data_IF_663864472428
#
_entry.id   IF_663864472428
#
_cell.length_a   1.000
_cell.length_b   1.000
_cell.length_c   1.000
_cell.angle_alpha   90.00
_cell.angle_beta   90.00
_cell.angle_gamma   90.00
#
_symmetry.space_group_name_H-M   'P 1'
#
loop_
_entity.id
_entity.type
_entity.pdbx_description
1 polymer ?
#
# COMPACT_ATOMS: atom_id res chain seq x y z
N UNK A 1 -42.04 16.68 -17.10
CA UNK A 1 -40.65 16.41 -16.74
C UNK A 1 -40.00 15.57 -17.74
N UNK A 2 -41.15 15.19 -18.69
CA UNK A 2 -40.36 13.95 -19.78
C UNK A 2 -39.61 14.72 -21.09
N UNK A 3 -39.68 16.23 -21.58
CA UNK A 3 -39.11 16.71 -22.21
C UNK A 3 -38.12 17.70 -22.04
N UNK A 4 -37.58 17.63 -21.14
CA UNK A 4 -36.22 18.34 -20.83
C UNK A 4 -35.16 17.04 -21.33
N UNK A 5 -35.06 15.79 -21.02
CA UNK A 5 -34.38 14.82 -21.26
C UNK A 5 -34.09 14.86 -22.85
N UNK A 6 -34.78 14.98 -23.74
CA UNK A 6 -34.73 14.89 -24.99
C UNK A 6 -33.48 15.92 -25.66
N UNK A 7 -33.48 16.83 -25.26
CA UNK A 7 -32.57 17.89 -25.39
C UNK A 7 -31.16 17.66 -25.04
N UNK A 8 -30.99 17.10 -24.40
CA UNK A 8 -29.52 16.60 -23.55
C UNK A 8 -28.83 15.45 -24.20
N UNK A 9 -30.07 14.82 -24.71
CA UNK A 9 -29.27 13.88 -25.52
C UNK A 9 -28.97 14.17 -27.20
N UNK A 10 -29.53 14.86 -27.89
CA UNK A 10 -29.62 15.66 -28.73
C UNK A 10 -28.78 16.75 -28.86
N UNK A 11 -27.90 17.44 -27.80
CA UNK A 11 -26.54 17.95 -27.83
C UNK A 11 -25.27 17.01 -27.51
N UNK A 12 -25.72 16.10 -26.92
CA UNK A 12 -24.76 15.62 -26.72
C UNK A 12 -24.05 14.65 -28.02
N UNK A 13 -25.25 14.53 -28.81
CA UNK A 13 -25.03 13.74 -30.05
C UNK A 13 -24.38 14.74 -31.18
N UNK A 14 -24.32 16.02 -31.17
CA UNK A 14 -24.06 17.04 -31.87
C UNK A 14 -22.46 17.44 -31.67
N UNK A 15 -22.05 17.42 -30.53
CA UNK A 15 -20.61 17.90 -29.89
C UNK A 15 -20.08 16.16 -30.68
N UNK A 16 -20.29 15.56 -30.65
CA UNK A 16 -19.65 14.10 -31.02
C UNK A 16 -19.62 14.11 -32.20
N UNK A 17 -20.17 14.54 -32.89
CA UNK A 17 -20.43 14.57 -34.56
C UNK A 17 -19.13 16.27 -34.95
N UNK A 18 -19.05 16.84 -33.58
CA UNK A 18 -18.23 18.15 -34.08
C UNK A 18 -16.52 17.54 -33.63
N UNK A 19 -16.32 16.99 -32.62
CA UNK A 19 -15.34 15.97 -32.29
C UNK A 19 -14.75 15.28 -33.31
N UNK A 20 -15.67 14.57 -33.54
CA UNK A 20 -14.93 13.54 -34.45
C UNK A 20 -14.40 14.48 -36.20
N UNK A 21 -15.02 15.17 -36.37
CA UNK A 21 -14.83 16.27 -37.56
C UNK A 21 -13.37 16.94 -37.30
N UNK A 22 -12.94 17.19 -35.96
CA UNK A 22 -11.76 17.77 -35.46
C UNK A 22 -10.67 17.24 -35.42
N UNK A 23 -10.52 15.79 -35.18
CA UNK A 23 -9.60 14.76 -35.44
C UNK A 23 -9.05 14.09 -36.28
N UNK A 24 -10.08 14.25 -38.14
CA UNK A 24 -10.03 14.00 -39.12
C UNK A 24 -8.95 15.28 -40.24
N UNK A 25 -8.97 16.56 -39.55
CA UNK A 25 -8.03 17.17 -40.13
C UNK A 25 -6.62 17.86 -39.77
N UNK A 26 -6.27 16.83 -38.91
CA UNK A 26 -4.62 16.80 -38.04
C UNK A 26 -3.87 16.06 -38.94
N UNK A 27 -4.27 14.82 -39.97
CA UNK A 27 -3.21 14.12 -40.74
C UNK A 27 -3.39 14.69 -42.30
N UNK A 28 -2.65 15.48 -42.10
CA UNK A 28 -1.83 15.61 -43.82
C UNK A 28 -1.15 16.98 -43.85
N UNK A 29 0.04 16.49 -43.14
CA UNK A 29 1.09 17.41 -43.42
C UNK A 29 2.70 16.59 -43.12
N UNK A 30 3.14 15.94 -43.47
CA UNK A 30 4.78 15.32 -43.60
C UNK A 30 5.30 14.27 -44.20
N UNK A 31 5.17 14.49 -45.49
CA UNK A 31 6.06 13.67 -46.55
C UNK A 31 7.36 14.77 -47.25
N UNK A 32 8.57 14.63 -46.55
CA UNK A 32 9.51 14.98 -47.54
C UNK A 32 10.90 14.94 -46.71
N UNK A 33 11.96 14.11 -46.52
CA UNK A 33 13.17 13.73 -46.84
C UNK A 33 13.64 12.42 -47.46
N UNK A 34 14.13 12.02 -48.47
CA UNK A 34 15.16 11.22 -48.55
C UNK A 34 16.61 12.00 -48.75
N UNK A 35 17.86 11.18 -49.15
CA UNK A 35 18.15 9.97 -49.59
C UNK A 35 19.63 9.46 -49.61
N UNK A 36 20.23 8.50 -49.47
CA UNK A 36 21.20 7.48 -49.80
C UNK A 36 22.69 8.15 -49.49
N UNK A 37 23.27 7.01 -48.65
CA UNK A 37 24.76 6.66 -49.69
C UNK A 37 25.59 5.60 -48.99
N UNK A 38 25.90 4.70 -50.09
CA UNK A 38 26.08 3.68 -49.34
C UNK A 38 27.84 3.30 -49.09
N UNK A 39 28.35 2.22 -48.82
CA UNK A 39 29.57 1.69 -48.52
C UNK A 39 30.05 0.56 -47.70
N UNK A 40 29.62 -0.44 -48.20
CA UNK A 40 30.87 -1.58 -47.50
C UNK A 40 31.86 -1.79 -47.58
N UNK A 41 32.63 -2.76 -46.84
CA UNK A 41 33.15 -3.54 -46.78
C UNK A 41 35.16 -3.93 -46.47
N UNK A 42 34.85 -5.16 -45.76
CA UNK A 42 36.09 -5.82 -45.24
C UNK A 42 37.11 -5.29 -44.16
N UNK A 43 37.46 -6.37 -43.54
CA UNK A 43 38.17 -7.78 -42.99
C UNK A 43 39.89 -7.38 -41.49
N UNK A 44 40.10 -7.81 -40.73
CA UNK A 44 41.05 -8.59 -39.94
C UNK A 44 42.23 -7.85 -40.40
N UNK A 45 43.24 -7.87 -39.52
CA UNK A 45 43.76 -9.44 -38.63
C UNK A 45 45.00 -8.65 -37.84
N UNK A 46 45.09 -9.39 -36.73
CA UNK A 46 46.36 -9.62 -35.39
C UNK A 46 47.37 -9.71 -36.06
N UNK A 47 48.62 -9.34 -35.98
CA UNK A 47 49.98 -10.20 -35.55
C UNK A 47 50.92 -9.41 -34.46
N UNK A 48 51.35 -10.98 -33.88
CA UNK A 48 52.02 -11.31 -32.38
C UNK A 48 53.51 -11.70 -33.46
N UNK A 49 54.53 -11.84 -32.41
CA UNK A 49 56.04 -11.64 -31.64
C UNK A 49 56.63 -11.83 -32.18
N UNK A 50 58.25 -11.38 -32.12
CA UNK A 50 59.13 -11.87 -31.59
C UNK A 50 60.65 -11.16 -30.92
N UNK A 51 60.99 -10.85 -29.84
CA UNK A 51 61.74 -12.26 -29.24
C UNK A 51 63.42 -11.43 -29.14
N UNK A 52 64.43 -11.65 -27.91
CA UNK A 52 65.51 -11.59 -27.95
C UNK A 52 66.19 -10.53 -28.05
N UNK A 53 67.85 -10.19 -26.85
CA UNK A 53 68.34 -10.93 -26.34
C UNK A 53 68.70 -10.88 -24.59
N UNK A 54 68.59 -11.55 -23.94
CA UNK A 54 69.91 -11.19 -22.60
C UNK A 54 70.92 -11.83 -22.52
N UNK A 55 72.31 -11.87 -22.42
CA UNK A 55 72.38 -11.35 -20.99
C UNK A 55 74.24 -10.55 -20.98
N UNK A 56 74.36 -10.38 -19.43
CA UNK A 56 75.75 -10.63 -18.82
C UNK A 56 75.19 -10.57 -17.24
N UNK A 57 76.06 -10.90 -16.46
CA UNK A 57 76.16 -11.23 -15.36
C UNK A 57 77.20 -10.08 -14.41
N UNK A 58 77.07 -9.84 -13.14
CA UNK A 58 78.28 -9.18 -12.38
C UNK A 58 77.69 -8.77 -10.88
N UNK A 59 77.90 -9.55 -9.90
CA UNK A 59 77.99 -10.01 -8.73
C UNK A 59 79.00 -8.36 -7.61
N UNK A 60 77.83 -7.88 -6.99
CA UNK A 60 78.39 -7.36 -5.70
C UNK A 60 77.65 -7.08 -4.72
N UNK A 61 77.82 -7.73 -3.23
CA UNK A 61 76.71 -6.98 -2.31
C UNK A 61 76.43 -5.50 -1.91
N UNK A 62 75.53 -5.57 -1.03
CA UNK A 62 75.44 -4.58 0.10
C UNK A 62 73.70 -4.06 0.41
N UNK A 63 73.85 -3.93 1.67
CA UNK A 63 72.87 -3.91 2.24
C UNK A 63 71.47 -2.61 1.63
N UNK A 64 70.41 -3.00 2.60
CA UNK A 64 69.68 -2.36 3.03
C UNK A 64 68.90 -1.24 2.58
N UNK A 65 67.90 -0.91 1.89
CA UNK A 65 66.86 -0.25 2.23
C UNK A 65 65.36 -1.03 2.00
N UNK A 66 64.39 -0.78 3.25
CA UNK A 66 63.11 -0.97 2.76
C UNK A 66 62.10 -0.16 1.92
N UNK A 67 61.86 -0.83 0.50
CA UNK A 67 60.86 0.20 0.12
C UNK A 67 59.26 -0.36 1.11
N UNK A 68 59.12 0.54 2.01
CA UNK A 68 58.29 0.52 2.26
C UNK A 68 57.24 0.97 1.43
N UNK A 69 55.63 -0.39 1.37
CA UNK A 69 54.78 -0.34 0.49
C UNK A 69 53.82 0.80 1.90
N UNK A 70 53.99 2.20 1.25
CA UNK A 70 53.23 3.51 1.65
C UNK A 70 51.93 2.55 1.22
N UNK A 71 51.19 2.25 2.51
CA UNK A 71 49.97 1.46 2.65
C UNK A 71 49.54 2.99 2.27
N UNK A 72 48.73 3.83 1.76
CA UNK A 72 48.02 4.43 1.68
C UNK A 72 46.95 3.92 3.03
N UNK A 73 46.54 4.37 3.58
CA UNK A 73 45.61 4.59 4.79
C UNK A 73 44.46 4.79 4.17
N UNK A 74 43.50 4.04 3.58
CA UNK A 74 42.56 4.59 2.91
C UNK A 74 41.42 4.83 3.77
N UNK A 75 41.43 6.18 3.99
CA UNK A 75 40.48 7.23 5.54
C UNK A 75 39.05 6.50 4.48
N UNK A 76 38.30 6.65 5.90
CA UNK A 76 36.98 6.04 5.59
C UNK A 76 35.77 6.80 5.15
N UNK A 77 35.09 6.64 4.30
CA UNK A 77 34.13 7.31 3.31
C UNK A 77 33.76 7.76 4.34
N UNK A 78 33.88 9.46 4.32
CA UNK A 78 32.70 10.57 5.13
C UNK A 78 31.34 10.38 5.07
N UNK A 79 30.47 9.67 5.63
CA UNK A 79 28.68 10.04 5.02
C UNK A 79 28.19 10.77 6.18
N UNK A 80 26.96 11.47 5.73
CA UNK A 80 26.46 12.68 6.05
C UNK A 80 25.08 12.45 6.60
N UNK A 81 24.30 12.01 6.86
CA UNK A 81 22.73 11.53 7.41
C UNK A 81 21.78 12.58 7.80
N UNK A 82 21.19 13.07 6.93
CA UNK A 82 20.47 14.40 7.28
C UNK A 82 19.86 13.78 8.40
N UNK A 83 19.63 15.11 9.41
CA UNK A 83 18.37 14.52 10.68
C UNK A 83 17.08 14.73 10.87
N UNK A 84 16.61 14.70 9.72
CA UNK A 84 15.61 14.35 9.13
C UNK A 84 14.85 13.31 9.01
N UNK A 85 16.09 12.48 8.60
CA UNK A 85 15.83 10.94 8.10
C UNK A 85 15.18 10.37 9.56
N UNK A 86 13.91 9.40 9.60
CA UNK A 86 12.98 9.54 10.87
C UNK A 86 13.89 8.65 11.41
N UNK A 87 14.10 8.41 12.75
CA UNK A 87 14.58 7.71 13.58
C UNK A 87 15.03 5.99 13.40
N UNK A 88 13.60 5.40 13.33
CA UNK A 88 13.75 4.11 12.95
C UNK A 88 14.47 3.98 11.80
N UNK A 89 15.12 4.46 10.51
CA UNK A 89 15.41 4.05 9.90
C UNK A 89 17.16 4.88 10.23
N UNK A 90 17.58 5.70 10.84
CA UNK A 90 18.36 6.43 10.93
C UNK A 90 19.00 5.64 11.75
N UNK A 91 18.76 4.93 12.67
CA UNK A 91 19.48 4.01 13.74
C UNK A 91 19.78 2.48 12.86
N UNK A 92 19.07 2.17 12.18
CA UNK A 92 19.49 1.41 11.66
C UNK A 92 20.83 1.33 10.71
N UNK A 93 20.59 2.26 9.61
CA UNK A 93 22.00 3.18 9.02
C UNK A 93 23.09 3.63 9.68
N UNK A 94 23.08 4.26 11.15
CA UNK A 94 24.19 4.31 11.84
C UNK A 94 24.31 2.90 12.08
N UNK A 95 23.41 2.41 12.43
CA UNK A 95 24.55 0.71 13.47
C UNK A 95 25.25 -0.32 11.89
N UNK A 96 24.50 -0.20 10.88
CA UNK A 96 24.88 -0.55 9.83
C UNK A 96 26.83 0.02 9.22
N UNK A 97 26.60 1.45 9.22
CA UNK A 97 28.07 2.12 8.96
C UNK A 97 29.14 2.24 9.82
N UNK A 98 28.40 1.89 11.14
CA UNK A 98 29.16 1.88 12.63
C UNK A 98 30.03 -0.02 12.50
N UNK A 99 29.54 -0.46 11.52
CA UNK A 99 29.92 -1.84 11.46
C UNK A 99 30.65 -2.20 10.35
N UNK A 100 31.14 -1.15 9.85
CA UNK A 100 32.32 -1.22 8.37
C UNK A 100 33.45 -0.33 8.98
N UNK A 101 34.39 -0.44 8.83
CA UNK A 101 35.65 0.21 9.20
C UNK A 101 35.83 1.31 7.99
N UNK A 102 35.35 0.96 6.59
CA UNK A 102 35.59 1.88 6.07
C UNK A 102 34.90 2.83 5.87
N UNK A 103 33.49 2.88 6.62
CA UNK A 103 32.50 3.99 6.65
C UNK A 103 32.52 4.90 7.42
N UNK A 104 32.54 6.37 7.79
CA UNK A 104 32.68 7.10 8.83
C UNK A 104 31.34 8.17 8.82
N UNK A 105 30.63 8.48 9.93
CA UNK A 105 29.94 9.41 9.80
C UNK A 105 30.15 10.45 10.60
N UNK A 106 29.92 11.61 10.09
CA UNK A 106 29.93 12.73 9.91
C UNK A 106 29.07 14.03 10.85
N UNK A 107 28.88 14.80 11.22
CA UNK A 107 28.02 15.28 12.29
C UNK A 107 27.54 16.74 10.79
N UNK A 108 28.63 17.08 10.54
CA UNK A 108 27.97 18.57 9.52
C UNK A 108 28.00 17.84 7.95
N UNK A 109 27.32 18.60 7.80
CA UNK A 109 27.06 18.20 5.71
C UNK A 109 28.41 18.79 5.35
N UNK A 110 29.21 19.71 5.68
CA UNK A 110 29.95 20.47 4.94
C UNK A 110 31.62 19.42 5.02
N UNK A 111 31.24 18.49 6.17
CA UNK A 111 32.23 17.18 6.21
C UNK A 111 31.84 15.83 5.41
N UNK A 112 31.17 15.80 4.76
CA UNK A 112 30.43 14.69 3.92
C UNK A 112 30.81 14.77 2.73
N UNK A 113 31.36 13.28 2.27
CA UNK A 113 31.77 12.86 0.91
C UNK A 113 30.51 12.61 -0.02
N UNK A 114 29.08 12.00 1.12
CA UNK A 114 28.49 11.01 0.61
C UNK A 114 27.46 11.44 1.91
N UNK A 115 26.10 11.56 1.24
CA UNK A 115 24.69 12.59 1.63
C UNK A 115 23.67 11.53 1.56
N UNK A 116 22.73 11.32 2.38
CA UNK A 116 21.62 10.64 2.77
C UNK A 116 20.73 11.29 2.82
N UNK A 117 19.43 11.80 2.28
CA UNK A 117 18.56 12.65 2.22
C UNK A 117 17.49 12.13 1.82
N UNK A 118 16.34 12.24 2.64
CA UNK A 118 14.94 11.79 2.82
C UNK A 118 14.29 12.70 1.74
N UNK A 119 13.90 11.99 0.84
CA UNK A 119 13.43 12.86 -0.60
C UNK A 119 11.80 12.09 -1.34
N UNK A 120 11.08 12.81 -1.88
CA UNK A 120 9.85 11.99 -2.32
C UNK A 120 10.34 10.64 -2.89
N UNK A 121 9.65 9.76 -2.93
CA UNK A 121 9.42 8.62 -3.62
C UNK A 121 9.55 9.14 -5.63
N UNK A 122 9.12 9.79 -5.43
CA UNK A 122 8.80 10.05 -6.85
C UNK A 122 9.83 10.63 -7.69
N UNK A 123 11.01 10.82 -6.72
CA UNK A 123 12.63 11.69 -7.38
C UNK A 123 12.32 13.01 -7.30
N UNK A 124 13.48 13.53 -7.82
CA UNK A 124 13.74 15.27 -8.01
C UNK A 124 13.65 15.68 -9.07
N UNK A 125 13.01 16.32 -10.00
CA UNK A 125 13.03 16.51 -11.49
C UNK A 125 14.39 18.09 -11.64
N UNK A 126 14.89 18.35 -10.76
CA UNK A 126 16.08 19.83 -11.32
C UNK A 126 16.98 18.84 -11.48
N UNK A 127 17.49 17.43 -11.83
CA UNK A 127 18.48 16.80 -12.33
C UNK A 127 20.16 17.67 -12.05
N UNK A 128 19.73 18.42 -10.92
CA UNK A 128 21.49 19.05 -10.76
C UNK A 128 22.24 18.18 -9.39
N UNK A 129 21.70 16.98 -9.28
CA UNK A 129 21.85 15.89 -8.39
C UNK A 129 21.45 14.30 -8.69
N UNK A 130 22.38 14.30 -9.26
CA UNK A 130 22.44 12.47 -9.48
C UNK A 130 21.88 11.46 -8.17
N UNK A 131 20.61 11.18 -7.80
CA UNK A 131 20.28 10.34 -6.48
C UNK A 131 20.69 9.04 -7.09
N UNK A 132 21.14 8.07 -6.02
CA UNK A 132 20.75 6.71 -6.25
C UNK A 132 20.06 6.16 -5.50
N UNK A 133 18.75 5.46 -5.18
CA UNK A 133 17.77 4.68 -4.49
C UNK A 133 18.43 3.78 -3.57
N UNK A 134 17.82 3.21 -2.36
CA UNK A 134 18.35 2.56 -1.43
C UNK A 134 17.43 1.50 -1.11
N UNK A 135 16.42 1.99 -1.98
CA UNK A 135 15.28 0.69 -1.81
C UNK A 135 14.65 0.98 -0.12
N UNK A 136 14.83 2.08 0.35
CA UNK A 136 14.51 2.51 2.06
C UNK A 136 13.45 3.49 2.07
N UNK A 137 12.19 2.88 2.66
CA UNK A 137 11.12 4.03 2.09
C UNK A 137 10.35 4.20 3.32
N UNK A 138 9.85 5.98 3.52
CA UNK A 138 9.22 6.59 4.49
C UNK A 138 7.59 6.52 3.93
N UNK A 139 6.46 6.12 4.61
CA UNK A 139 5.30 6.04 3.93
C UNK A 139 4.65 7.05 4.84
N UNK A 140 3.73 8.13 4.52
CA UNK A 140 2.79 8.52 5.30
C UNK A 140 1.48 8.61 4.84
N UNK A 141 0.58 8.96 6.24
CA UNK A 141 -0.98 8.70 5.38
C UNK A 141 -1.60 10.04 6.11
N UNK A 142 -2.39 10.85 5.46
CA UNK A 142 -3.61 11.41 5.95
C UNK A 142 -4.31 10.96 7.05
N UNK A 143 -5.20 11.43 7.97
CA UNK A 143 -6.06 10.46 8.88
C UNK A 143 -7.14 11.74 9.21
N UNK A 144 -8.14 11.45 9.72
CA UNK A 144 -8.96 12.30 10.18
C UNK A 144 -9.59 11.40 11.17
N UNK A 145 -10.60 11.83 12.09
CA UNK A 145 -11.82 11.75 13.39
C UNK A 145 -12.69 10.50 12.47
N UNK A 146 -12.40 8.92 13.36
CA UNK A 146 -13.07 8.28 12.71
C UNK A 146 -14.22 7.78 11.96
N UNK A 147 -15.25 8.81 12.71
CA UNK A 147 -16.45 8.51 12.43
C UNK A 147 -16.75 10.20 11.07
N UNK A 148 -16.28 10.73 10.38
CA UNK A 148 -16.34 11.46 9.91
C UNK A 148 -16.31 10.83 8.31
N UNK A 149 -17.14 11.64 7.60
CA UNK A 149 -17.63 11.00 6.27
C UNK A 149 -16.78 10.89 4.85
N UNK A 150 -16.24 11.50 4.83
CA UNK A 150 -15.42 11.50 4.00
C UNK A 150 -14.02 10.46 3.94
N UNK A 151 -13.82 10.00 2.43
CA UNK A 151 -12.71 8.70 2.55
C UNK A 151 -11.49 9.11 1.87
N UNK A 152 -11.28 10.27 1.27
CA UNK A 152 -10.73 10.78 0.37
C UNK A 152 -10.05 11.93 0.28
N UNK A 153 -9.49 12.23 0.05
CA UNK A 153 -8.59 13.77 0.32
C UNK A 153 -7.28 13.57 -1.47
N UNK A 154 -7.34 15.12 -1.67
CA UNK A 154 -6.12 15.14 -2.84
C UNK A 154 -5.07 15.69 -2.57
N UNK A 155 -4.17 15.26 -2.53
CA UNK A 155 -3.01 16.21 -2.72
C UNK A 155 -2.48 17.15 -2.84
N UNK A 156 -3.15 18.10 -3.86
CA UNK A 156 -3.60 19.19 -4.24
C UNK A 156 -4.48 20.55 -3.02
N UNK A 157 -5.14 20.25 -2.47
CA UNK A 157 -5.94 20.77 -1.72
C UNK A 157 -4.91 20.54 0.05
N UNK A 158 -4.27 19.13 0.18
CA UNK A 158 -3.20 19.40 1.15
C UNK A 158 -2.03 20.49 0.70
N UNK A 159 -1.65 20.69 -0.35
CA UNK A 159 -0.28 21.50 -0.43
C UNK A 159 -0.97 23.16 -0.50
N UNK A 160 -2.98 23.42 -1.07
CA UNK A 160 -2.90 24.73 -1.17
C UNK A 160 -3.64 25.20 0.68
N UNK A 161 -3.42 24.57 1.21
CA UNK A 161 -3.86 24.56 2.60
C UNK A 161 -2.95 24.57 3.33
N UNK A 162 -1.69 23.73 3.16
CA UNK A 162 -0.25 24.30 3.99
C UNK A 162 0.30 25.60 3.03
N UNK A 163 -0.17 25.62 1.89
CA UNK A 163 0.33 27.36 1.50
C UNK A 163 -0.69 28.18 1.69
N UNK A 164 -1.58 28.20 2.56
CA UNK A 164 -2.26 29.31 3.56
C UNK A 164 -3.75 29.40 2.60
N UNK A 165 -4.35 28.37 1.55
CA UNK A 165 -5.48 28.73 1.47
C UNK A 165 -6.72 27.74 2.44
N UNK A 166 -7.30 28.73 3.43
CA UNK A 166 -7.83 27.70 4.28
C UNK A 166 -9.38 27.05 3.64
N UNK A 167 -9.86 27.25 2.42
CA UNK A 167 -10.86 26.96 1.91
C UNK A 167 -10.53 25.55 1.58
N UNK A 168 -9.35 24.97 1.24
CA UNK A 168 -9.31 24.03 0.08
C UNK A 168 -9.38 22.18 0.44
N UNK A 169 -9.67 22.57 1.90
CA UNK A 169 -10.00 21.49 2.40
C UNK A 169 -10.71 21.66 3.73
N UNK A 170 -12.08 22.49 2.88
CA UNK A 170 -13.53 22.61 3.57
C UNK A 170 -14.30 21.42 3.61
N UNK A 171 -14.48 20.49 2.47
CA UNK A 171 -15.08 19.67 2.57
C UNK A 171 -14.92 18.49 3.68
N UNK A 172 -13.54 18.42 4.36
CA UNK A 172 -13.36 17.48 5.53
C UNK A 172 -14.31 18.19 6.59
N UNK A 173 -14.66 19.40 6.93
CA UNK A 173 -15.14 19.84 7.82
C UNK A 173 -16.96 19.11 8.07
N UNK A 174 -17.17 18.66 9.24
CA UNK A 174 -18.16 18.67 9.66
C UNK A 174 -18.95 19.68 10.99
N UNK A 175 -19.76 20.56 10.09
CA UNK A 175 -20.19 21.69 10.95
C UNK A 175 -19.45 23.07 11.30
N UNK A 176 -18.87 23.08 10.26
CA UNK A 176 -18.30 24.87 10.18
C UNK A 176 -17.17 24.99 11.16
N UNK A 177 -16.74 24.51 11.92
CA UNK A 177 -15.12 24.75 12.75
C UNK A 177 -14.61 24.70 11.77
N UNK A 178 -13.03 25.49 12.47
CA UNK A 178 -11.90 25.97 11.77
C UNK A 178 -11.13 24.24 11.97
N UNK A 179 -10.42 24.01 10.36
CA UNK A 179 -9.73 23.08 10.16
C UNK A 179 -8.44 23.31 11.13
N UNK A 180 -8.04 22.32 11.90
CA UNK A 180 -6.87 22.47 12.89
C UNK A 180 -6.09 20.87 12.54
N UNK A 181 -4.72 21.29 11.50
CA UNK A 181 -3.79 20.10 11.19
C UNK A 181 -2.99 20.23 12.05
N UNK A 182 -2.80 18.75 12.87
CA UNK A 182 -1.98 18.25 13.72
C UNK A 182 -1.26 17.53 12.96
N UNK A 183 0.18 17.72 13.57
CA UNK A 183 1.55 16.98 12.77
C UNK A 183 2.56 16.77 13.86
N UNK A 184 3.05 15.49 13.97
CA UNK A 184 4.31 14.88 14.93
C UNK A 184 5.41 15.79 14.53
N UNK A 185 6.37 16.25 15.19
CA UNK A 185 7.82 16.94 14.95
C UNK A 185 8.75 16.67 14.09
N UNK A 186 8.46 15.09 13.58
CA UNK A 186 9.20 14.35 12.39
C UNK A 186 8.41 14.06 10.69
N UNK A 187 7.22 14.53 11.17
CA UNK A 187 6.24 14.68 9.99
C UNK A 187 6.20 15.74 9.42
N UNK A 188 5.93 17.12 10.54
CA UNK A 188 6.06 17.96 9.94
C UNK A 188 7.07 18.87 9.23
N UNK A 189 8.80 18.24 9.90
CA UNK A 189 9.98 18.91 9.61
C UNK A 189 10.17 17.96 8.07
N UNK A 190 9.59 16.84 7.69
CA UNK A 190 9.71 16.36 6.46
C UNK A 190 8.81 16.86 5.74
N UNK A 191 7.66 17.32 5.82
CA UNK A 191 6.76 18.21 4.54
C UNK A 191 7.46 19.52 4.47
N UNK A 192 7.62 20.41 5.82
CA UNK A 192 8.53 21.57 5.57
C UNK A 192 9.76 21.37 4.12
N UNK A 193 10.37 20.50 4.59
CA UNK A 193 11.43 19.98 3.28
C UNK A 193 10.89 20.19 2.22
N UNK A 194 9.91 19.53 2.05
CA UNK A 194 9.00 19.26 0.67
C UNK A 194 8.05 20.86 -0.34
N UNK A 195 7.24 21.15 1.14
CA UNK A 195 6.23 21.87 0.99
C UNK A 195 6.91 23.44 0.92
N UNK A 196 8.24 23.58 1.61
CA UNK A 196 8.86 24.84 2.34
C UNK A 196 7.48 25.47 3.70
N UNK A 197 8.22 26.10 4.51
CA UNK A 197 7.65 26.68 5.39
C UNK A 197 5.80 27.24 5.26
N UNK A 198 5.23 26.38 6.34
CA UNK A 198 4.05 26.39 5.75
C UNK A 198 3.31 28.08 6.35
N UNK A 199 2.36 28.18 5.63
CA UNK A 199 1.89 29.85 5.73
C UNK A 199 0.63 29.94 6.26
N UNK A 200 0.14 28.84 6.87
CA UNK A 200 -1.09 28.60 7.66
C UNK A 200 -0.70 28.56 8.95
N UNK A 201 -1.73 29.51 10.09
CA UNK A 201 -1.43 29.36 11.24
C UNK A 201 -2.47 28.13 12.01
N UNK A 202 -3.17 27.69 11.27
CA UNK A 202 -3.99 26.20 11.68
C UNK A 202 -3.28 24.65 11.83
N UNK A 203 -1.80 24.99 11.35
CA UNK A 203 -0.86 24.17 11.73
C UNK A 203 -0.28 23.70 13.16
N UNK A 204 -0.25 22.77 13.59
CA UNK A 204 0.26 22.46 15.04
C UNK A 204 1.07 21.49 15.17
N UNK A 205 2.11 21.41 15.67
CA UNK A 205 3.40 20.50 16.26
C UNK A 205 3.10 19.61 17.24
N UNK A 206 2.17 18.75 18.08
CA UNK A 206 2.23 18.06 19.10
C UNK A 206 2.45 16.62 19.42
N UNK A 207 2.42 16.17 19.98
CA UNK A 207 2.62 14.82 20.56
C UNK A 207 1.56 13.83 20.04
N UNK A 208 2.21 12.77 19.74
CA UNK A 208 1.35 12.02 18.48
C UNK A 208 -0.42 11.41 19.28
N UNK A 209 0.21 11.04 20.81
CA UNK A 209 -1.21 10.60 21.66
C UNK A 209 -2.41 11.92 21.97
N UNK A 210 -1.46 13.42 22.27
CA UNK A 210 -2.24 14.62 22.00
C UNK A 210 -2.94 14.59 20.86
N UNK A 211 -2.61 14.12 19.24
CA UNK A 211 -3.65 14.12 18.35
C UNK A 211 -4.71 13.58 18.52
N UNK A 212 -4.59 12.09 18.88
CA UNK A 212 -5.75 11.13 18.66
C UNK A 212 -6.18 11.66 19.60
N UNK A 213 -6.26 12.10 20.97
CA UNK A 213 -7.18 12.85 22.06
C UNK A 213 -7.24 14.14 21.58
N UNK A 214 -7.17 14.82 20.29
CA UNK A 214 -7.45 16.29 19.90
C UNK A 214 -8.57 15.77 18.80
N UNK A 215 -8.49 14.43 18.04
CA UNK A 215 -9.39 14.08 17.54
C UNK A 215 -11.05 13.61 18.01
N UNK A 216 -10.59 13.09 19.28
CA UNK A 216 -11.73 12.73 19.93
C UNK A 216 -12.26 13.89 20.73
N UNK A 217 -12.15 14.79 20.95
CA UNK A 217 -12.80 15.91 21.51
C UNK A 217 -13.34 17.10 20.53
N UNK A 218 -12.85 16.57 19.15
CA UNK A 218 -13.42 17.53 18.17
C UNK A 218 -12.51 19.04 18.33
N UNK A 219 -11.15 19.13 18.35
CA UNK A 219 -9.91 20.30 18.66
C UNK A 219 -9.26 19.98 17.30
N UNK A 220 -8.83 18.39 16.90
CA UNK A 220 -8.16 18.12 15.82
C UNK A 220 -9.09 17.75 14.22
N UNK A 221 -8.40 18.44 13.36
CA UNK A 221 -9.68 17.86 11.95
C UNK A 221 -8.87 16.50 11.27
N UNK A 222 -7.32 17.17 10.82
CA UNK A 222 -7.19 16.48 10.53
C UNK A 222 -5.08 15.73 10.61
N UNK A 223 -5.04 15.17 10.18
CA UNK A 223 -3.33 14.78 10.74
C UNK A 223 -2.76 13.81 9.64
N UNK A 224 -1.39 14.11 9.25
CA UNK A 224 -0.41 13.13 8.19
C UNK A 224 0.58 12.57 9.65
N UNK A 225 0.41 11.03 9.58
CA UNK A 225 1.37 9.67 10.01
C UNK A 225 1.67 8.83 9.50
N UNK A 226 2.61 8.87 10.05
CA UNK A 226 3.66 7.38 9.58
C UNK A 226 2.72 6.19 10.17
N UNK A 227 2.72 5.27 8.46
CA UNK A 227 2.39 4.32 8.72
C UNK A 227 2.58 3.37 9.96
N UNK A 228 3.59 3.13 10.28
CA UNK A 228 3.76 2.50 11.61
C UNK A 228 2.91 2.49 12.93
N UNK A 229 2.70 4.20 13.13
CA UNK A 229 1.98 5.06 14.19
C UNK A 229 0.66 5.12 13.76
N UNK A 230 -0.25 4.62 12.73
CA UNK A 230 -1.80 4.48 12.86
C UNK A 230 -2.17 3.89 13.52
N UNK A 231 -3.44 4.89 14.19
CA UNK A 231 -4.09 4.58 15.60
C UNK A 231 -5.32 4.13 15.14
N UNK A 232 -6.08 2.92 15.56
CA UNK A 232 -7.25 1.96 15.12
C UNK A 232 -8.34 3.73 15.54
N UNK A 233 -8.06 4.38 16.42
CA UNK A 233 -9.16 5.48 16.94
C UNK A 233 -8.83 6.60 15.75
N UNK A 234 -8.31 6.54 14.62
CA UNK A 234 -8.55 7.46 13.67
C UNK A 234 -8.69 6.65 12.40
N UNK A 235 -9.76 7.54 11.14
CA UNK A 235 -9.67 6.58 9.77
C UNK A 235 -9.03 7.89 8.94
N UNK A 236 -7.94 7.04 8.34
CA UNK A 236 -6.76 7.01 7.20
C UNK A 236 -7.36 7.43 6.00
N UNK A 237 -7.50 8.23 5.27
CA UNK A 237 -8.00 8.66 4.01
C UNK A 237 -7.19 7.91 3.00
N UNK A 238 -8.08 7.58 1.83
CA UNK A 238 -6.92 7.70 0.51
C UNK A 238 -6.35 9.08 0.17
N UNK A 239 -5.55 9.14 -0.37
CA UNK A 239 -5.06 9.93 -1.06
C UNK A 239 -4.71 10.22 -2.42
N UNK A 240 -5.18 11.01 -3.29
CA UNK A 240 -5.87 10.85 -4.44
C UNK A 240 -6.45 9.53 -5.39
N UNK A 241 -7.05 8.95 -4.66
CA UNK A 241 -7.44 7.50 -4.85
C UNK A 241 -6.38 6.49 -4.40
N UNK A 242 -5.55 6.90 -3.60
CA UNK A 242 -4.91 5.60 -3.20
C UNK A 242 -4.92 5.28 -1.65
N UNK A 243 -4.94 4.00 -1.50
CA UNK A 243 -4.74 3.84 0.17
C UNK A 243 -3.93 3.02 0.25
N UNK A 244 -3.38 3.73 1.70
CA UNK A 244 -1.70 3.43 2.16
C UNK A 244 -2.12 1.45 2.41
N UNK A 245 -2.95 1.09 2.49
CA UNK A 245 -3.39 -0.54 3.04
C UNK A 245 -3.24 -1.10 1.33
N UNK A 246 -3.13 -0.59 0.56
CA UNK A 246 -3.14 -1.42 -1.09
C UNK A 246 -1.93 -2.29 -1.25
N UNK A 247 -1.89 -3.03 -0.92
CA UNK A 247 -0.90 -4.32 -1.22
C UNK A 247 0.26 -4.09 -2.32
N UNK A 248 -0.19 -3.37 -3.54
CA UNK A 248 0.51 -3.25 -4.59
C UNK A 248 0.58 -1.28 -4.48
N UNK A 249 0.60 -0.95 -3.90
CA UNK A 249 0.41 0.95 -3.74
C UNK A 249 2.17 1.08 -4.33
N UNK A 250 1.94 1.38 -5.67
CA UNK A 250 3.34 2.15 -6.46
C UNK A 250 3.65 3.46 -5.32
N UNK A 251 4.52 3.76 -4.55
CA UNK A 251 5.71 4.31 -4.21
C UNK A 251 5.77 5.74 -4.87
N UNK A 252 6.09 5.02 -6.14
CA UNK A 252 6.64 6.65 -6.73
C UNK A 252 5.32 7.36 -7.35
N UNK A 253 4.45 7.00 -7.44
CA UNK A 253 2.75 7.56 -7.69
C UNK A 253 2.21 8.33 -6.32
N UNK A 254 2.30 7.93 -4.87
CA UNK A 254 2.16 8.21 -3.88
C UNK A 254 3.16 9.33 -3.37
N UNK A 255 2.06 10.88 -2.85
CA UNK A 255 2.86 11.87 -2.98
C UNK A 255 3.37 12.34 -1.29
N UNK A 256 3.04 11.01 -0.77
CA UNK A 256 3.46 10.92 0.77
C UNK A 256 4.13 9.87 0.88
N UNK A 257 4.66 9.20 0.06
CA UNK A 257 5.83 8.35 -0.23
C UNK A 257 7.08 8.82 -0.23
N UNK A 258 8.41 8.86 0.57
CA UNK A 258 9.79 8.92 0.73
C UNK A 258 10.60 8.49 0.45
N UNK A 259 11.50 8.37 -0.30
CA UNK A 259 12.68 7.45 -0.52
C UNK A 259 14.03 8.01 0.28
N UNK A 260 14.81 7.68 1.37
CA UNK A 260 16.08 7.84 1.45
C UNK A 260 17.04 7.29 0.69
N UNK A 261 17.61 8.45 -0.33
CA UNK A 261 18.26 8.18 -1.21
C UNK A 261 19.87 8.93 -1.05
N UNK A 262 20.74 8.49 -2.05
CA UNK A 262 22.11 8.51 -1.96
C UNK A 262 22.37 9.63 -2.66
N UNK A 263 23.43 10.21 -2.65
CA UNK A 263 24.20 10.84 -3.71
C UNK A 263 25.37 11.86 -3.29
N UNK A 264 26.42 12.35 -4.00
CA UNK A 264 28.03 12.26 -4.00
C UNK A 264 28.46 12.99 -5.06
N UNK A 265 29.60 13.44 -5.14
CA UNK A 265 30.40 13.41 -6.17
C UNK A 265 31.47 12.78 -6.88
N UNK A 266 31.34 11.27 -6.18
CA UNK A 266 32.85 10.16 -6.87
C UNK A 266 31.46 8.84 -6.58
N UNK A 267 31.20 8.79 -8.04
CA UNK A 267 30.33 7.71 -8.52
C UNK A 267 31.05 6.57 -8.03
N UNK A 268 32.80 6.06 -8.07
CA UNK A 268 32.97 4.96 -7.19
C UNK A 268 32.83 4.74 -6.05
N UNK A 269 32.74 5.80 -4.82
CA UNK A 269 32.60 5.85 -3.97
C UNK A 269 31.08 5.62 -3.40
N UNK A 270 29.95 5.93 -4.11
CA UNK A 270 28.49 5.76 -4.04
C UNK A 270 28.40 5.18 -4.49
N UNK A 271 28.78 3.67 -5.33
CA UNK A 271 28.62 2.59 -5.90
C UNK A 271 29.30 1.78 -4.47
N UNK A 272 30.40 1.78 -3.95
CA UNK A 272 30.92 1.00 -2.83
C UNK A 272 29.98 0.91 -1.44
N UNK A 273 29.16 2.29 -1.53
CA UNK A 273 28.42 2.33 -0.05
C UNK A 273 26.91 1.75 -0.81
N UNK A 274 26.36 1.95 -1.69
CA UNK A 274 25.56 0.98 -2.44
C UNK A 274 25.67 -0.70 -2.11
N UNK A 275 26.91 -1.16 -2.51
CA UNK A 275 27.26 -2.08 -2.27
C UNK A 275 27.34 -2.82 -0.91
N UNK A 276 28.14 -1.87 -0.43
CA UNK A 276 27.83 -2.19 1.04
C UNK A 276 26.47 -2.24 1.90
N UNK A 277 25.48 -1.44 1.83
CA UNK A 277 24.32 -1.12 2.33
C UNK A 277 23.34 -2.26 1.20
N UNK A 278 23.97 -3.15 0.65
CA UNK A 278 22.78 -3.72 -0.61
C UNK A 278 22.13 -5.07 0.52
N UNK A 279 21.23 -5.02 0.26
CA UNK A 279 20.21 -6.07 1.25
C UNK A 279 19.57 -5.14 2.58
N UNK A 280 19.61 -3.50 2.58
CA UNK A 280 19.36 -3.04 3.81
C UNK A 280 18.15 -2.39 3.21
N UNK A 281 17.11 -3.42 2.61
CA UNK A 281 15.59 -2.66 2.49
C UNK A 281 14.92 -2.41 3.76
N UNK A 282 14.16 -1.68 3.76
CA UNK A 282 13.23 -1.36 4.89
C UNK A 282 12.24 0.09 4.58
N UNK A 283 11.29 -0.09 4.89
CA UNK A 283 10.45 0.68 4.71
C UNK A 283 9.33 0.79 6.54
N UNK A 284 8.70 1.63 6.74
CA UNK A 284 7.65 1.79 7.96
C UNK A 284 6.52 0.85 7.33
N UNK A 285 6.65 0.92 6.36
CA UNK A 285 5.12 -0.04 6.28
C UNK A 285 5.26 -1.15 5.56
N UNK A 286 5.29 -2.33 7.00
CA UNK A 286 5.38 -3.58 6.32
C UNK A 286 4.17 -4.33 6.06
N UNK A 287 3.73 -4.43 5.11
CA UNK A 287 2.97 -5.79 4.64
C UNK A 287 2.71 -7.25 4.64
N UNK A 288 3.99 -7.47 5.34
CA UNK A 288 3.80 -9.07 5.97
C UNK A 288 3.44 -9.22 7.14
N UNK A 289 3.09 -8.20 8.17
CA UNK A 289 2.69 -8.09 9.36
C UNK A 289 1.42 -7.27 8.91
N UNK A 290 0.72 -7.27 7.90
CA UNK A 290 -0.64 -6.75 7.78
C UNK A 290 -1.95 -7.60 7.25
N UNK A 291 -2.54 -7.72 8.22
CA UNK A 291 -3.73 -8.97 7.61
C UNK A 291 -5.16 -7.77 7.68
N UNK A 292 -5.60 -8.26 6.60
CA UNK A 292 -6.97 -7.45 5.72
C UNK A 292 -7.92 -8.73 6.20
N UNK A 293 -9.24 -8.26 6.67
CA UNK A 293 -10.81 -8.56 7.30
C UNK A 293 -11.99 -8.04 6.29
N UNK A 294 -12.33 -9.20 5.00
CA UNK A 294 -13.55 -8.27 4.96
C UNK A 294 -14.98 -9.45 5.78
N UNK A 295 -15.65 -8.63 6.15
CA UNK A 295 -16.93 -9.02 6.66
C UNK A 295 -17.98 -8.79 5.83
N UNK A 296 -18.54 -9.49 5.77
CA UNK A 296 -19.97 -9.52 4.88
C UNK A 296 -21.63 -9.64 5.87
N UNK A 297 -22.06 -8.88 5.80
CA UNK A 297 -23.64 -9.05 5.96
C UNK A 297 -24.00 -10.53 5.92
N UNK A 298 -25.30 -10.29 6.01
CA UNK A 298 -26.17 -11.72 6.08
C UNK A 298 -26.04 -12.02 4.89
N UNK A 299 -25.77 -13.15 4.85
CA UNK A 299 -25.81 -14.07 3.31
C UNK A 299 -27.00 -15.08 3.51
N UNK A 300 -28.15 -14.66 2.96
CA UNK A 300 -29.20 -16.14 2.64
C UNK A 300 -29.67 -16.09 1.14
N UNK A 301 -28.99 -17.65 0.94
CA UNK A 301 -29.19 -17.91 -0.41
C UNK A 301 -30.38 -18.88 -0.70
N UNK A 302 -31.91 -17.77 0.01
CA UNK A 302 -33.49 -18.74 -0.47
C UNK A 302 -33.88 -17.66 -1.54
N UNK A 303 -35.05 -17.55 -1.94
CA UNK A 303 -35.73 -17.10 -2.29
C UNK A 303 -35.47 -16.47 -3.71
N UNK A 304 -35.52 -15.05 -3.58
CA UNK A 304 -35.20 -14.48 -5.18
C UNK A 304 -33.72 -14.70 -5.25
N UNK A 305 -32.81 -14.90 -4.26
CA UNK A 305 -31.31 -15.12 -4.36
C UNK A 305 -31.18 -16.78 -4.72
N UNK A 306 -32.29 -17.40 -4.39
CA UNK A 306 -31.66 -18.89 -4.46
C UNK A 306 -32.46 -18.92 -6.24
N UNK A 307 -34.03 -18.28 -6.50
CA UNK A 307 -33.79 -18.18 -8.08
C UNK A 307 -33.44 -17.83 -8.69
N UNK A 308 -32.52 -16.79 -8.95
CA UNK A 308 -31.45 -16.46 -9.60
C UNK A 308 -30.23 -17.62 -9.71
N UNK A 309 -29.78 -18.08 -8.35
CA UNK A 309 -28.72 -19.16 -8.41
C UNK A 309 -29.39 -20.41 -9.62
N UNK A 310 -30.37 -21.11 -9.68
CA UNK A 310 -31.34 -21.80 -10.38
C UNK A 310 -30.75 -21.03 -11.82
N UNK A 311 -31.34 -19.99 -11.86
CA UNK A 311 -31.75 -19.68 -13.52
C UNK A 311 -30.26 -19.08 -14.13
N UNK A 312 -29.13 -18.44 -13.48
CA UNK A 312 -27.70 -18.33 -13.98
C UNK A 312 -26.65 -19.25 -13.61
N UNK A 313 -26.96 -20.26 -12.23
CA UNK A 313 -25.70 -20.89 -11.81
C UNK A 313 -25.72 -20.28 -10.65
N UNK A 314 -24.83 -20.93 -9.92
CA UNK A 314 -25.10 -21.46 -8.10
C UNK A 314 -24.05 -19.87 -7.83
N UNK A 315 -23.23 -19.84 -8.39
CA UNK A 315 -21.86 -19.11 -8.75
C UNK A 315 -22.40 -17.29 -9.09
N UNK A 316 -23.36 -17.12 -9.31
CA UNK A 316 -24.15 -15.69 -9.96
C UNK A 316 -24.05 -14.66 -8.85
N UNK A 317 -24.14 -14.81 -7.38
CA UNK A 317 -24.67 -14.09 -6.65
C UNK A 317 -23.27 -13.60 -6.63
N UNK A 318 -22.09 -14.10 -6.46
CA UNK A 318 -20.32 -14.30 -6.36
C UNK A 318 -19.50 -13.41 -7.53
N UNK A 319 -20.12 -13.45 -8.78
CA UNK A 319 -19.19 -13.88 -10.09
C UNK A 319 -18.63 -12.07 -9.87
N UNK A 320 -19.22 -10.95 -9.65
CA UNK A 320 -18.43 -9.92 -9.27
C UNK A 320 -17.72 -9.20 -7.90
N UNK A 321 -18.12 -9.88 -7.02
CA UNK A 321 -17.40 -9.77 -5.78
C UNK A 321 -16.59 -10.64 -5.11
N UNK A 322 -16.04 -11.71 -5.95
CA UNK A 322 -15.38 -13.23 -5.64
C UNK A 322 -13.92 -12.59 -5.22
N UNK A 323 -13.77 -11.86 -6.52
CA UNK A 323 -12.12 -11.74 -6.39
C UNK A 323 -12.08 -10.41 -5.25
N UNK A 324 -13.01 -9.04 -5.09
CA UNK A 324 -12.68 -8.51 -4.11
C UNK A 324 -12.60 -9.38 -2.29
N UNK A 325 -13.29 -10.38 -2.44
CA UNK A 325 -13.73 -11.11 -0.76
C UNK A 325 -11.95 -11.94 -0.82
N UNK A 326 -11.95 -12.81 -1.98
CA UNK A 326 -10.69 -13.60 -1.85
C UNK A 326 -9.30 -12.77 -2.11
N UNK A 327 -9.10 -10.82 -2.32
CA UNK A 327 -8.33 -10.85 -1.85
C UNK A 327 -7.75 -10.07 -0.36
N UNK A 328 -8.80 -10.70 0.73
CA UNK A 328 -8.66 -10.36 1.86
C UNK A 328 -7.72 -11.48 2.50
N UNK A 329 -7.06 -11.65 3.63
CA UNK A 329 -6.22 -12.67 4.48
C UNK A 329 -7.58 -13.36 5.04
N UNK A 330 -8.46 -12.98 5.40
CA UNK A 330 -9.97 -13.78 5.81
C UNK A 330 -11.02 -12.75 5.27
N UNK A 331 -12.02 -14.11 4.62
CA UNK A 331 -13.43 -13.91 4.44
C UNK A 331 -13.91 -14.07 4.91
N UNK A 332 -15.09 -13.16 6.00
CA UNK A 332 -16.01 -13.75 6.82
C UNK A 332 -17.51 -13.70 5.92
N UNK A 333 -18.41 -15.09 6.18
CA UNK A 333 -19.54 -14.99 5.75
C UNK A 333 -20.78 -15.20 6.93
N UNK A 334 -21.56 -14.24 6.64
CA UNK A 334 -22.57 -14.37 8.12
C UNK A 334 -23.67 -15.43 7.25
N UNK A 335 -23.37 -16.34 7.61
CA UNK A 335 -24.92 -17.54 6.70
C UNK A 335 -25.94 -17.56 7.63
N UNK A 336 -27.66 -17.11 7.39
CA UNK A 336 -28.46 -16.69 7.90
C UNK A 336 -29.11 -18.59 7.97
N UNK A 337 -29.00 -19.25 7.48
CA UNK A 337 -29.94 -20.33 6.53
C UNK A 337 -29.52 -21.31 7.00
N UNK A 338 -30.16 -22.81 7.19
CA UNK A 338 -29.55 -23.95 6.84
C UNK A 338 -29.42 -25.17 6.26
N UNK A 339 -28.29 -25.95 4.89
CA UNK A 339 -28.98 -26.44 4.05
C UNK A 339 -29.44 -27.66 4.46
N UNK A 340 -30.75 -27.89 3.56
CA UNK A 340 -31.14 -29.42 3.44
C UNK A 340 -31.34 -29.76 2.15
N UNK A 341 -32.04 -31.10 2.13
CA UNK A 341 -31.51 -32.07 1.04
C UNK A 341 -32.60 -31.69 0.72
N UNK A 342 -33.25 -31.54 -0.83
CA UNK A 342 -34.67 -31.18 -1.47
C UNK A 342 -34.94 -29.74 -1.23
N UNK A 343 -34.66 -29.28 -0.60
CA UNK A 343 -34.79 -27.98 -0.23
C UNK A 343 -34.75 -26.99 -1.98
N UNK A 344 -36.01 -26.32 -2.14
CA UNK A 344 -36.28 -25.99 -3.82
C UNK A 344 -36.60 -24.35 -3.56
N UNK A 345 -35.67 -23.82 -4.36
CA UNK A 345 -36.00 -22.40 -4.61
C UNK A 345 -37.00 -22.09 -4.95
N UNK A 346 -37.83 -22.62 -5.43
CA UNK A 346 -39.55 -22.20 -5.88
C UNK A 346 -40.74 -22.45 -4.86
N UNK A 347 -39.86 -23.66 -3.55
CA UNK A 347 -41.03 -23.87 -2.54
C UNK A 347 -40.75 -22.66 -2.28
N UNK A 348 -42.50 -21.28 -1.72
CA UNK A 348 -42.41 -20.94 -0.60
C UNK A 348 -43.33 -21.13 0.49
N UNK A 349 -42.06 -21.89 1.58
CA UNK A 349 -42.34 -21.96 2.67
C UNK A 349 -42.30 -21.07 4.15
N UNK A 350 -42.71 -19.72 3.42
CA UNK A 350 -42.67 -18.65 4.40
C UNK A 350 -43.35 -19.48 6.18
N UNK A 351 -42.54 -18.95 7.19
CA UNK A 351 -41.45 -17.67 7.62
C UNK A 351 -40.28 -19.08 7.37
N UNK A 352 -40.51 -20.17 6.97
CA UNK A 352 -39.19 -21.30 7.03
C UNK A 352 -38.38 -21.15 5.47
N UNK A 353 -36.97 -20.91 6.08
CA UNK A 353 -36.28 -21.30 4.93
C UNK A 353 -35.25 -22.30 5.24
N UNK A 354 -34.87 -22.59 3.86
CA UNK A 354 -33.18 -23.24 3.65
C UNK A 354 -32.66 -23.11 1.94
N UNK A 355 -31.49 -23.54 2.17
CA UNK A 355 -30.38 -23.94 0.69
C UNK A 355 -30.35 -24.85 0.47
N UNK A 356 -30.20 -25.34 -0.57
CA UNK A 356 -29.62 -26.39 -1.65
C UNK A 356 -28.52 -26.74 -1.15
N UNK A 357 -28.00 -27.84 -0.48
CA UNK A 357 -26.44 -28.29 -0.18
C UNK A 357 -25.19 -27.96 -1.09
N UNK A 358 -25.81 -27.78 -2.72
CA UNK A 358 -24.70 -27.05 -3.87
C UNK A 358 -24.49 -26.13 -3.47
N UNK A 359 -25.56 -24.98 -3.00
CA UNK A 359 -25.10 -23.57 -2.92
C UNK A 359 -24.05 -23.45 -2.17
N UNK A 360 -23.47 -24.53 -1.13
CA UNK A 360 -22.02 -24.40 -0.97
C UNK A 360 -21.28 -23.63 -1.67
N UNK A 361 -20.90 -24.28 -2.93
CA UNK A 361 -20.04 -23.84 -3.85
C UNK A 361 -19.98 -22.59 -3.81
N UNK A 362 -20.83 -21.66 -3.87
CA UNK A 362 -21.08 -19.54 -3.73
C UNK A 362 -20.12 -19.33 -2.42
N UNK A 363 -20.34 -20.56 -1.88
CA UNK A 363 -19.04 -20.02 -0.01
C UNK A 363 -17.93 -20.25 -0.63
N UNK A 364 -18.19 -21.42 -1.52
CA UNK A 364 -16.47 -22.32 -1.75
C UNK A 364 -16.13 -20.93 -2.78
N UNK A 365 -16.44 -20.69 -3.77
CA UNK A 365 -15.81 -19.65 -4.65
C UNK A 365 -15.83 -18.25 -4.36
N UNK A 366 -16.96 -17.75 -3.01
CA UNK A 366 -16.01 -16.44 -2.67
C UNK A 366 -14.67 -16.55 -1.20
N UNK A 367 -14.31 -17.57 -1.51
CA UNK A 367 -13.12 -17.95 -0.25
C UNK A 367 -13.29 -17.94 0.74
N UNK A 368 -14.56 -18.34 1.49
CA UNK A 368 -14.96 -18.25 2.67
C UNK A 368 -13.81 -18.80 3.85
N UNK A 369 -13.45 -17.94 4.99
CA UNK A 369 -12.18 -18.51 5.94
C UNK A 369 -13.15 -18.86 7.19
N UNK A 370 -13.93 -18.20 7.48
CA UNK A 370 -14.94 -18.30 8.66
C UNK A 370 -15.95 -18.07 8.38
N UNK A 371 -17.25 -18.88 9.51
CA UNK A 371 -18.72 -18.60 9.07
C UNK A 371 -19.15 -18.40 10.20
N UNK A 372 -19.93 -17.31 10.15
CA UNK A 372 -21.09 -16.61 11.69
C UNK A 372 -22.31 -17.34 11.77
N UNK A 373 -23.18 -17.30 12.18
CA UNK A 373 -23.99 -18.66 12.73
C UNK A 373 -25.29 -17.62 13.63
N UNK A 374 -25.13 -16.33 13.63
CA UNK A 374 -25.90 -15.82 14.19
C UNK A 374 -27.36 -14.90 13.60
N UNK A 375 -27.16 -15.58 12.32
CA UNK A 375 -28.97 -15.70 11.70
C UNK A 375 -29.90 -16.30 12.46
N UNK A 376 -30.84 -15.59 12.30
CA UNK A 376 -32.58 -16.06 12.98
C UNK A 376 -32.97 -16.77 12.10
N UNK A 377 -32.01 -18.04 10.63
CA UNK A 377 -33.07 -18.91 10.70
C UNK A 377 -32.15 -20.21 10.35
N UNK A 378 -31.56 -20.31 11.14
CA UNK A 378 -30.46 -21.58 11.16
C UNK A 378 -31.44 -22.92 11.70
N UNK A 379 -32.18 -22.66 12.27
CA UNK A 379 -32.94 -23.83 12.93
C UNK A 379 -34.04 -23.95 12.62
N UNK A 380 -34.54 -23.41 10.83
CA UNK A 380 -36.03 -23.66 10.46
C UNK A 380 -36.67 -24.95 9.79
N UNK A 381 -35.99 -25.76 10.06
CA UNK A 381 -35.94 -27.25 9.68
C UNK A 381 -35.53 -27.98 10.51
N UNK A 382 -35.17 -27.60 11.80
CA UNK A 382 -34.66 -28.25 13.03
C UNK A 382 -33.25 -28.77 13.12
N UNK A 383 -32.90 -28.77 14.23
CA UNK A 383 -31.54 -29.45 14.97
C UNK A 383 -30.67 -30.31 13.58
N UNK A 384 -31.43 -31.28 12.91
CA UNK A 384 -30.45 -32.54 12.49
C UNK A 384 -30.01 -31.75 11.31
N UNK A 385 -30.75 -31.19 10.50
CA UNK A 385 -30.72 -30.21 9.25
C UNK A 385 -29.59 -29.13 9.83
N UNK A 386 -29.24 -28.04 11.24
CA UNK A 386 -28.40 -27.87 11.40
C UNK A 386 -26.74 -28.38 11.73
N UNK A 387 -26.98 -29.45 12.42
CA UNK A 387 -26.15 -30.27 12.35
C UNK A 387 -25.66 -30.26 11.23
N UNK A 388 -26.38 -31.15 10.52
CA UNK A 388 -26.03 -31.73 8.65
C UNK A 388 -25.03 -30.17 8.20
N UNK A 389 -25.49 -28.99 8.18
CA UNK A 389 -25.11 -27.85 7.95
C UNK A 389 -23.59 -28.17 8.61
N UNK A 390 -23.34 -27.96 10.02
CA UNK A 390 -21.82 -27.77 10.63
C UNK A 390 -20.99 -28.45 9.97
N UNK A 391 -21.53 -29.86 9.76
CA UNK A 391 -20.80 -31.25 9.06
C UNK A 391 -20.15 -30.49 7.74
N UNK A 392 -21.04 -29.91 7.14
CA UNK A 392 -20.66 -29.33 5.50
C UNK A 392 -19.47 -28.07 5.80
N UNK A 393 -19.50 -27.87 6.79
CA UNK A 393 -18.23 -26.46 7.03
C UNK A 393 -17.25 -27.15 7.83
N UNK A 394 -17.08 -28.34 8.76
CA UNK A 394 -16.03 -29.42 8.92
C UNK A 394 -15.47 -29.63 7.63
N UNK A 395 -15.96 -30.12 6.74
CA UNK A 395 -15.66 -31.07 5.60
C UNK A 395 -14.87 -30.06 5.01
N UNK A 396 -14.83 -28.58 4.84
CA UNK A 396 -13.95 -27.61 4.55
C UNK A 396 -12.73 -27.31 5.31
N UNK A 397 -12.82 -27.48 6.50
CA UNK A 397 -11.94 -26.67 7.65
C UNK A 397 -12.47 -25.39 8.25
N UNK A 398 -13.79 -25.39 7.69
CA UNK A 398 -14.28 -23.67 7.64
C UNK A 398 -14.31 -23.67 9.37
N UNK A 399 -13.58 -22.48 10.09
CA UNK A 399 -13.87 -22.74 11.69
C UNK A 399 -15.71 -21.62 11.51
N UNK A 400 -16.10 -22.18 12.34
CA UNK A 400 -17.79 -21.17 12.52
C UNK A 400 -18.24 -20.79 14.44
N UNK A 401 -18.72 -19.82 14.12
CA UNK A 401 -19.06 -19.08 15.50
C UNK A 401 -20.74 -18.79 15.72
N UNK A 402 -20.81 -18.51 16.70
CA UNK A 402 -22.42 -18.01 17.37
C UNK A 402 -23.28 -19.14 17.25
N UNK A 403 -23.37 -20.31 17.04
CA UNK A 403 -23.81 -21.77 17.26
C UNK A 403 -22.68 -23.06 17.14
N UNK A 404 -23.34 -23.71 17.33
CA UNK A 404 -22.78 -24.92 17.80
C UNK A 404 -23.71 -26.33 17.98
N UNK A 405 -22.97 -27.68 18.26
CA UNK A 405 -23.44 -28.88 18.40
C UNK A 405 -24.04 -29.30 19.37
N UNK A 406 -23.73 -28.51 21.10
CA UNK A 406 -24.00 -28.22 21.71
C UNK A 406 -23.85 -26.41 22.20
N UNK A 407 -24.21 -26.30 24.11
CA UNK A 407 -23.89 -24.71 24.24
C UNK A 407 -22.77 -24.64 24.53
N UNK A 408 -21.68 -25.67 24.81
CA UNK A 408 -20.34 -24.96 25.18
C UNK A 408 -19.37 -24.79 23.77
N UNK A 409 -19.99 -25.33 22.77
CA UNK A 409 -19.60 -25.12 21.45
C UNK A 409 -20.36 -23.84 21.15
N UNK A 410 -21.63 -23.50 21.31
CA UNK A 410 -22.31 -22.24 21.11
C UNK A 410 -21.33 -21.05 21.25
N UNK A 411 -21.11 -21.41 22.44
CA UNK A 411 -19.86 -20.26 23.34
C UNK A 411 -18.37 -20.19 22.92
N UNK A 412 -18.16 -20.81 22.29
CA UNK A 412 -16.97 -21.16 21.64
C UNK A 412 -16.21 -19.77 20.46
N UNK A 413 -15.49 -19.60 20.57
CA UNK A 413 -14.83 -18.27 19.71
C UNK A 413 -14.22 -19.27 18.26
N UNK A 414 -14.99 -18.07 17.14
CA UNK A 414 -14.05 -19.11 16.03
C UNK A 414 -12.27 -18.16 16.28
N UNK A 415 -11.08 -19.02 16.15
CA UNK A 415 -9.92 -18.81 16.09
C UNK A 415 -9.53 -18.55 14.70
N UNK A 416 -8.65 -17.35 14.13
CA UNK A 416 -8.09 -17.51 12.93
C UNK A 416 -6.93 -16.78 13.75
N UNK A 417 -5.50 -17.04 13.26
CA UNK A 417 -4.33 -16.37 13.28
C UNK A 417 -3.81 -16.29 11.79
N UNK A 418 -3.39 -14.69 11.24
CA UNK A 418 -3.09 -14.93 9.88
C UNK A 418 -2.13 -13.20 10.21
N UNK A 419 -1.02 -13.70 9.41
CA UNK A 419 0.48 -12.28 9.88
C UNK A 419 0.76 -11.63 11.26
N UNK A 420 0.85 -13.16 11.75
CA UNK A 420 1.21 -12.89 13.48
C UNK A 420 -0.02 -12.43 14.17
N UNK A 421 -0.88 -12.13 13.64
CA UNK A 421 -2.00 -11.74 14.38
C UNK A 421 -3.32 -12.79 14.32
N UNK A 422 -3.71 -12.50 16.00
CA UNK A 422 -4.59 -13.29 16.30
C UNK A 422 -6.35 -12.95 16.31
N UNK A 423 -6.97 -13.78 15.53
CA UNK A 423 -8.40 -13.11 16.17
C UNK A 423 -9.40 -14.03 16.46
N UNK A 424 -10.18 -13.44 16.87
CA UNK A 424 -11.46 -14.07 17.96
C UNK A 424 -12.59 -13.79 17.64
N UNK A 425 -13.50 -14.25 16.87
CA UNK A 425 -14.87 -14.33 16.40
C UNK A 425 -15.78 -14.76 17.17
N UNK A 426 -16.60 -13.45 18.29
CA UNK A 426 -17.54 -14.16 18.55
C UNK A 426 -18.68 -13.45 18.33
N UNK A 427 -20.30 -14.43 18.08
CA UNK A 427 -21.42 -14.02 17.73
C UNK A 427 -22.63 -14.34 19.16
N UNK A 428 -23.44 -13.06 19.42
CA UNK A 428 -24.47 -13.48 19.92
C UNK A 428 -25.84 -13.16 19.16
N UNK A 429 -26.89 -14.06 19.03
CA UNK A 429 -28.35 -14.40 18.81
C UNK A 429 -28.97 -13.64 20.25
N UNK A 430 -30.01 -12.26 19.67
CA UNK A 430 -30.62 -12.17 20.69
C UNK A 430 -32.13 -13.20 20.02
N UNK A 431 -32.03 -12.76 19.06
CA UNK A 431 -33.68 -13.45 18.30
C UNK A 431 -33.32 -14.80 17.87
N UNK A 432 -33.03 -16.02 19.21
CA UNK A 432 -32.56 -17.24 19.02
C UNK A 432 -32.96 -17.71 17.38
N UNK A 433 -32.42 -18.91 16.81
CA UNK A 433 -32.73 -19.63 15.70
C UNK A 433 -34.00 -20.57 15.84
#
# INVERSE_FOLDING_TARGET
MRLKNIYKTLISFLLLILFVFSVSCTLSSCTLFGKDREGDDISEEAGDPASKDSPDEGIVKEENKSSGDEAHEKLPVRIWIEDIVPEEIRSKLVNYVNSDPDLEIVKNSGDGEVFLEIIPASGITDGSVTYKDMNIFYIMAPSTFFYNTIDEIEWEDLRAWWSGDKESLAYILEGGKPIIMALEEQEYNILVKILGEPANDNIQVMDGTDIIDGFSNGSITISIAAFNKIDKRVKILSLNGMSVFDRDLDYSDYPLAFSVMLHGEDEAVIERILSAMDGLETTNRDMSEFTSLIMTGVTAMVRGTAQRMENHGILYPGEKIADLLKEADITHISNEVPFVEGCSAFEDRFPFFCSSPEYIGLLEYVGTDVVELTGNHMNDHGHDWFIYTLEMYDDRGWPYYGGGRDLDQSYAPALIESNGHKFAFLGFNWWGP
#
